data_IF_695461878367
#
_entry.id   IF_695461878367
#
_cell.length_a   1.000
_cell.length_b   1.000
_cell.length_c   1.000
_cell.angle_alpha   90.00
_cell.angle_beta   90.00
_cell.angle_gamma   90.00
#
_symmetry.space_group_name_H-M   'P 1'
#
loop_
_entity.id
_entity.type
_entity.pdbx_description
1 polymer ?
#
# COMPACT_ATOMS: atom_id res chain seq x y z
N UNK A 1 7.22 6.55 10.03
CA UNK A 1 5.97 6.07 8.80
C UNK A 1 5.36 5.10 10.04
N UNK A 2 4.17 5.76 10.34
CA UNK A 2 2.61 5.21 10.42
C UNK A 2 2.05 4.47 9.55
N UNK A 3 0.66 3.32 9.73
CA UNK A 3 -0.15 2.70 8.53
C UNK A 3 -1.10 2.96 9.60
N UNK A 4 -2.41 3.39 8.46
CA UNK A 4 -3.33 3.54 8.85
C UNK A 4 -4.41 2.45 7.97
N UNK A 5 -5.51 2.05 8.48
CA UNK A 5 -6.69 1.68 7.51
C UNK A 5 -7.23 2.08 6.36
N UNK A 6 -7.45 1.82 5.49
CA UNK A 6 -8.49 2.35 4.18
C UNK A 6 -9.63 2.76 4.58
N UNK A 7 -10.49 1.78 4.96
CA UNK A 7 -11.72 1.49 5.32
C UNK A 7 -11.93 2.85 6.80
N UNK A 8 -11.05 3.45 8.05
CA UNK A 8 -10.85 4.05 8.43
C UNK A 8 -11.55 5.19 7.61
N UNK A 9 -10.67 6.25 6.54
CA UNK A 9 -11.21 6.86 6.02
C UNK A 9 -12.23 7.31 4.65
N UNK A 10 -12.36 5.59 3.83
CA UNK A 10 -13.76 5.51 3.23
C UNK A 10 -14.19 3.88 3.51
N UNK A 11 -14.85 4.27 4.17
CA UNK A 11 -15.71 3.41 4.95
C UNK A 11 -16.46 2.53 4.26
N UNK A 12 -17.15 2.97 3.09
CA UNK A 12 -18.50 2.20 2.28
C UNK A 12 -17.74 1.44 1.00
N UNK A 13 -16.35 2.23 0.49
CA UNK A 13 -15.06 1.66 -0.56
C UNK A 13 -14.76 0.37 0.32
N UNK A 14 -14.20 0.45 1.45
CA UNK A 14 -13.79 -0.35 2.47
C UNK A 14 -14.65 -1.78 2.48
N UNK A 15 -16.35 -1.67 2.58
CA UNK A 15 -16.74 -2.30 2.53
C UNK A 15 -17.23 -2.98 1.19
N UNK A 16 -17.42 -2.58 -0.06
CA UNK A 16 -17.13 -3.04 -0.90
C UNK A 16 -16.05 -3.75 -1.47
N UNK A 17 -14.98 -3.27 -1.74
CA UNK A 17 -13.86 -3.49 -2.38
C UNK A 17 -13.03 -4.08 -1.82
N UNK A 18 -12.97 -4.84 0.09
CA UNK A 18 -12.11 -5.73 0.59
C UNK A 18 -11.88 -7.02 -0.15
N UNK A 19 -10.67 -7.35 -0.19
CA UNK A 19 -10.74 -8.69 -0.98
C UNK A 19 -11.23 -9.98 0.07
N UNK A 20 -11.60 -10.86 -0.19
CA UNK A 20 -11.78 -11.79 0.83
C UNK A 20 -10.87 -13.02 -0.05
N UNK A 21 -10.30 -14.02 1.11
CA UNK A 21 -9.81 -15.15 0.63
C UNK A 21 -10.71 -16.25 1.10
N UNK A 22 -11.26 -17.26 0.10
CA UNK A 22 -11.96 -18.74 0.57
C UNK A 22 -10.67 -19.64 0.94
N UNK A 23 -10.64 -19.98 1.76
CA UNK A 23 -9.67 -21.23 2.12
C UNK A 23 -9.99 -22.64 1.92
N UNK A 24 -9.99 -23.80 1.26
CA UNK A 24 -10.94 -24.44 1.80
C UNK A 24 -9.89 -26.07 2.43
N UNK A 25 -8.71 -26.01 1.30
CA UNK A 25 -8.08 -27.30 1.76
C UNK A 25 -6.45 -26.24 1.61
N UNK A 26 -5.95 -25.90 2.01
CA UNK A 26 -4.33 -25.15 2.13
C UNK A 26 -3.76 -25.74 3.46
N UNK A 27 -2.77 -26.16 3.19
CA UNK A 27 -1.52 -26.98 4.51
C UNK A 27 -1.35 -26.05 5.50
N UNK A 28 -1.46 -25.81 6.39
CA UNK A 28 -0.76 -25.29 7.54
C UNK A 28 -2.06 -23.76 7.63
N UNK A 29 -3.25 -23.60 6.67
CA UNK A 29 -3.87 -22.64 7.00
C UNK A 29 -5.43 -23.18 7.27
N UNK A 30 -5.83 -22.70 8.50
CA UNK A 30 -7.04 -23.56 8.59
C UNK A 30 -8.63 -23.30 7.33
N UNK A 31 -9.47 -23.70 7.40
CA UNK A 31 -10.59 -23.57 6.22
C UNK A 31 -11.25 -22.19 6.71
N UNK A 32 -11.78 -21.47 6.01
CA UNK A 32 -12.44 -20.47 6.07
C UNK A 32 -12.07 -18.83 4.91
N UNK A 33 -13.00 -18.06 5.34
CA UNK A 33 -12.78 -16.88 4.98
C UNK A 33 -11.84 -15.91 5.55
N UNK A 34 -11.26 -14.62 4.77
CA UNK A 34 -9.84 -14.30 5.19
C UNK A 34 -10.14 -12.65 4.41
N UNK A 35 -10.06 -11.91 5.35
CA UNK A 35 -10.37 -10.85 4.73
C UNK A 35 -8.71 -9.99 4.55
N UNK A 36 -8.23 -9.53 3.53
CA UNK A 36 -7.03 -8.56 3.19
C UNK A 36 -7.39 -6.98 3.84
N UNK A 37 -7.28 -6.61 5.03
CA UNK A 37 -7.65 -5.43 5.13
C UNK A 37 -6.46 -4.47 4.48
N UNK A 38 -6.84 -3.30 4.08
CA UNK A 38 -5.41 -2.29 3.32
C UNK A 38 -5.00 -1.41 4.14
N UNK A 39 -3.87 -1.72 4.59
CA UNK A 39 -3.24 -0.22 5.60
C UNK A 39 -2.77 0.79 4.63
N UNK A 40 -2.11 2.06 4.64
CA UNK A 40 -1.41 2.99 3.95
C UNK A 40 -0.70 3.77 4.59
N UNK A 41 0.31 4.47 4.69
CA UNK A 41 0.87 5.09 5.28
C UNK A 41 0.11 6.32 5.43
N UNK A 42 0.22 7.09 6.19
CA UNK A 42 -0.70 8.23 6.88
C UNK A 42 0.45 9.80 6.70
N UNK A 43 1.91 9.15 6.82
CA UNK A 43 2.94 10.55 7.04
C UNK A 43 2.63 11.27 5.79
N UNK A 44 2.24 12.93 5.79
CA UNK A 44 2.14 13.46 4.92
C UNK A 44 3.74 13.94 4.35
N UNK A 45 3.46 13.94 2.56
CA UNK A 45 4.78 13.84 1.63
C UNK A 45 5.11 12.75 1.61
N UNK A 46 4.76 11.58 1.81
CA UNK A 46 5.14 10.21 1.84
C UNK A 46 4.82 9.37 0.33
N UNK A 47 5.60 9.20 -0.48
CA UNK A 47 5.60 8.43 -1.87
C UNK A 47 5.96 6.78 -1.46
N UNK A 48 5.78 6.12 -0.68
CA UNK A 48 6.13 5.05 -0.23
C UNK A 48 5.36 3.92 -1.41
N UNK A 49 4.06 4.26 -1.75
CA UNK A 49 4.16 3.10 -2.78
C UNK A 49 3.79 1.73 -2.83
N UNK A 50 3.35 1.76 -1.30
CA UNK A 50 3.24 0.09 -0.54
C UNK A 50 1.86 0.22 -0.09
N UNK A 51 1.33 -0.53 -0.13
CA UNK A 51 0.44 -1.34 0.82
C UNK A 51 0.73 -2.59 1.88
N UNK A 52 0.02 -2.12 2.99
CA UNK A 52 0.10 -3.16 4.12
C UNK A 52 -1.16 -4.02 4.38
N UNK A 53 -1.12 -5.35 3.96
CA UNK A 53 -2.04 -6.75 4.54
C UNK A 53 -2.23 -6.56 5.81
N UNK A 54 -3.39 -6.71 6.45
CA UNK A 54 -3.60 -7.31 8.00
C UNK A 54 -4.88 -8.41 7.24
N UNK A 55 -4.13 -9.53 7.56
CA UNK A 55 -4.93 -10.58 6.99
C UNK A 55 -5.93 -11.59 8.30
N UNK A 56 -6.87 -11.12 8.19
CA UNK A 56 -7.84 -11.76 9.36
C UNK A 56 -8.75 -12.73 9.12
N UNK A 57 -9.11 -13.88 9.88
CA UNK A 57 -10.02 -14.84 9.29
C UNK A 57 -11.46 -14.68 9.73
N UNK A 58 -12.69 -14.66 9.05
CA UNK A 58 -13.68 -13.56 9.48
C UNK A 58 -14.15 -14.61 10.80
N UNK A 59 -14.37 -13.33 12.54
CA UNK A 59 -14.83 -13.94 13.29
C UNK A 59 -13.35 -13.85 14.54
N UNK A 60 -11.93 -13.75 13.54
CA UNK A 60 -11.26 -13.50 14.67
C UNK A 60 -10.92 -12.15 14.36
N UNK A 61 -10.57 -11.86 16.31
CA UNK A 61 -10.19 -10.64 16.22
C UNK A 61 -8.55 -10.30 16.13
N UNK A 62 -7.85 -11.22 16.03
CA UNK A 62 -6.28 -10.83 15.95
C UNK A 62 -6.10 -10.89 14.19
N UNK A 63 -4.75 -10.25 14.09
CA UNK A 63 -4.36 -10.17 12.74
C UNK A 63 -3.91 -12.26 12.52
N UNK A 64 -3.94 -12.91 11.46
CA UNK A 64 -3.68 -14.26 11.13
C UNK A 64 -1.99 -13.78 10.27
N UNK A 65 -1.82 -12.79 9.41
CA UNK A 65 -0.38 -12.10 9.26
C UNK A 65 -0.62 -10.68 8.82
N UNK A 66 0.26 -10.01 8.53
CA UNK A 66 0.66 -8.94 8.53
C UNK A 66 1.55 -9.35 7.02
N UNK A 67 1.33 -8.65 5.54
CA UNK A 67 2.06 -8.65 4.42
C UNK A 67 1.71 -7.58 3.82
N UNK A 68 3.49 -6.85 3.99
CA UNK A 68 3.93 -5.44 3.09
C UNK A 68 4.32 -5.78 1.36
N UNK A 69 3.37 -5.37 0.62
CA UNK A 69 2.98 -5.42 -0.67
C UNK A 69 3.89 -4.07 -1.44
N UNK A 70 4.78 -3.60 -2.16
CA UNK A 70 5.28 -2.62 -3.23
C UNK A 70 5.00 -3.32 -4.69
N UNK A 71 4.64 -2.10 -5.37
CA UNK A 71 4.50 -2.44 -6.40
C UNK A 71 5.72 -1.69 -7.65
N UNK A 72 6.56 -1.11 -7.09
CA UNK A 72 7.25 -0.80 -7.73
C UNK A 72 8.57 -1.24 -8.04
N UNK A 73 9.76 -1.13 -8.61
CA UNK A 73 11.13 -1.59 -9.02
C UNK A 73 12.05 -1.31 -7.42
N UNK A 74 12.64 -2.89 -7.34
CA UNK A 74 14.03 -2.48 -6.48
C UNK A 74 14.98 -1.51 -6.76
N UNK A 75 15.05 -0.53 -7.38
CA UNK A 75 15.56 0.80 -7.97
C UNK A 75 14.97 1.66 -7.54
N UNK A 76 13.79 2.02 -7.86
CA UNK A 76 12.53 2.84 -6.51
C UNK A 76 12.73 2.80 -5.24
N UNK A 77 12.67 2.00 -4.72
CA UNK A 77 13.03 1.41 -3.16
C UNK A 77 14.41 1.71 -2.76
N UNK A 78 15.48 1.23 -3.61
CA UNK A 78 16.94 2.04 -3.08
C UNK A 78 16.70 3.51 -3.41
N UNK A 79 16.25 4.07 -4.19
CA UNK A 79 16.25 5.14 -4.25
C UNK A 79 15.40 5.89 -3.30
N UNK A 80 14.06 5.50 -2.77
CA UNK A 80 13.29 6.18 -1.78
C UNK A 80 14.14 5.93 -0.41
N UNK A 81 14.18 5.33 0.09
CA UNK A 81 15.06 4.26 1.31
C UNK A 81 16.02 5.10 1.48
N UNK A 82 16.85 6.15 0.51
CA UNK A 82 17.74 6.73 1.06
C UNK A 82 19.15 6.27 1.03
N UNK A 83 18.88 5.14 0.37
CA UNK A 83 20.02 3.95 0.85
C UNK A 83 20.62 2.64 0.01
N UNK A 84 21.57 2.84 -0.45
CA UNK A 84 22.05 1.78 -1.16
C UNK A 84 21.86 0.37 -0.26
N UNK A 85 21.04 -0.13 0.07
CA UNK A 85 20.59 -2.16 0.49
C UNK A 85 19.74 -2.33 -0.50
N UNK A 86 20.06 -3.54 -1.37
CA UNK A 86 19.97 -4.11 -2.01
C UNK A 86 18.78 -5.15 -1.30
N UNK A 87 19.35 -5.54 -0.20
CA UNK A 87 18.64 -6.41 0.76
C UNK A 87 17.21 -5.71 1.22
N UNK A 88 17.15 -4.80 1.28
CA UNK A 88 16.52 -3.93 1.88
C UNK A 88 15.21 -3.38 0.61
N UNK A 89 15.80 -2.89 -0.12
CA UNK A 89 14.74 -2.83 -1.48
C UNK A 89 14.03 -4.02 -2.27
N UNK A 90 14.47 -5.02 -1.72
CA UNK A 90 14.10 -6.72 -2.23
C UNK A 90 13.07 -6.69 -1.15
N UNK A 91 13.02 -6.30 -0.22
CA UNK A 91 12.00 -6.77 0.95
C UNK A 91 10.52 -5.60 1.04
N UNK A 92 11.19 -4.28 0.10
CA UNK A 92 10.37 -3.78 -0.28
C UNK A 92 9.50 -3.74 -1.42
N UNK A 93 9.97 -4.03 -2.66
CA UNK A 93 9.16 -4.83 -3.37
C UNK A 93 8.73 -5.82 -3.41
N UNK A 94 7.03 -6.64 -3.67
CA UNK A 94 6.60 -7.62 -3.78
C UNK A 94 6.06 -8.26 -2.27
N UNK A 95 5.68 -9.43 -2.50
CA UNK A 95 4.79 -9.57 -0.93
C UNK A 95 5.63 -9.99 -0.02
N UNK A 96 6.11 -9.77 1.04
CA UNK A 96 6.75 -9.64 2.34
C UNK A 96 6.14 -9.70 3.53
N UNK A 97 6.48 -10.80 4.92
CA UNK A 97 5.84 -10.64 5.73
C UNK A 97 6.76 -9.07 6.51
N UNK A 98 5.57 -8.47 7.45
CA UNK A 98 6.10 -7.38 7.83
C UNK A 98 6.45 -7.67 9.29
N UNK A 99 8.35 -7.56 9.46
CA UNK A 99 9.13 -7.74 10.79
C UNK A 99 8.70 -7.74 11.93
N UNK A 100 7.81 -6.08 11.91
CA UNK A 100 7.75 -5.69 13.49
C UNK A 100 6.52 -5.94 13.67
N UNK A 101 5.34 -7.12 13.36
CA UNK A 101 4.06 -7.61 12.80
C UNK A 101 3.78 -8.46 13.71
N UNK A 102 2.98 -8.79 14.67
CA UNK A 102 2.39 -10.29 15.08
C UNK A 102 2.00 -10.82 13.83
N UNK A 103 2.91 -12.03 13.65
CA UNK A 103 2.54 -13.41 12.72
C UNK A 103 1.87 -14.58 13.48
N UNK A 104 0.80 -15.27 12.86
CA UNK A 104 0.04 -16.25 13.64
C UNK A 104 1.23 -17.53 12.53
N UNK A 105 1.02 -18.50 13.48
CA UNK A 105 1.49 -19.75 12.88
C UNK A 105 1.47 -19.84 11.27
N UNK A 106 0.15 -19.21 10.90
CA UNK A 106 -0.63 -19.42 9.30
C UNK A 106 0.25 -18.45 8.59
N UNK A 107 0.85 -17.64 9.32
CA UNK A 107 1.44 -16.47 8.02
C UNK A 107 2.49 -16.66 7.28
N UNK A 108 3.43 -18.02 7.20
CA UNK A 108 4.27 -18.51 6.11
C UNK A 108 3.45 -18.85 4.85
N UNK A 109 2.02 -19.88 5.50
CA UNK A 109 1.39 -20.55 4.26
C UNK A 109 0.10 -19.35 3.18
N UNK A 110 0.05 -18.11 4.70
CA UNK A 110 -0.79 -17.22 3.50
C UNK A 110 0.10 -16.61 2.82
N UNK A 111 1.59 -15.99 2.92
CA UNK A 111 2.36 -15.36 2.05
C UNK A 111 2.51 -16.27 1.00
N UNK A 112 2.82 -17.25 0.88
CA UNK A 112 3.08 -18.14 0.07
C UNK A 112 1.71 -18.43 -1.25
N UNK A 113 0.09 -17.67 -0.67
CA UNK A 113 -0.38 -17.51 -1.89
C UNK A 113 -0.58 -15.74 -2.52
N UNK A 114 0.02 -15.24 -1.89
CA UNK A 114 -0.12 -13.36 -2.44
C UNK A 114 0.53 -13.35 -3.28
N UNK A 115 1.60 -14.16 -4.27
CA UNK A 115 1.75 -14.01 -5.86
C UNK A 115 0.97 -14.31 -6.61
N UNK A 116 -0.25 -15.86 -6.00
CA UNK A 116 -0.97 -16.19 -6.54
C UNK A 116 -2.36 -15.28 -7.10
N UNK A 117 -2.74 -14.26 -5.77
CA UNK A 117 -3.36 -13.13 -5.43
C UNK A 117 -3.00 -11.63 -6.47
N UNK A 118 -1.80 -11.53 -6.12
CA UNK A 118 -0.76 -10.43 -6.88
C UNK A 118 -1.18 -10.53 -8.49
N UNK A 119 -1.39 -11.89 -9.31
CA UNK A 119 -1.29 -11.76 -10.76
C UNK A 119 -2.38 -11.11 -11.05
N UNK A 120 -3.56 -11.20 -10.52
CA UNK A 120 -4.68 -10.26 -10.98
C UNK A 120 -4.64 -8.70 -11.20
N UNK A 121 -4.44 -8.37 -12.45
CA UNK A 121 -3.80 -7.09 -12.60
C UNK A 121 -4.70 -6.10 -12.12
N UNK A 122 -6.02 -6.38 -12.15
CA UNK A 122 -7.01 -5.01 -11.99
C UNK A 122 -7.72 -5.45 -10.32
N UNK A 123 -7.09 -6.18 -9.49
CA UNK A 123 -6.61 -6.00 -8.05
C UNK A 123 -5.67 -5.14 -8.12
N UNK A 124 -4.20 -5.44 -8.47
CA UNK A 124 -3.17 -4.30 -8.21
C UNK A 124 -3.68 -3.16 -8.82
N UNK A 125 -4.22 -2.75 -9.59
CA UNK A 125 -4.52 -1.31 -9.99
C UNK A 125 -5.48 -0.97 -9.26
N UNK A 126 -6.54 -1.41 -8.27
CA UNK A 126 -7.12 -0.96 -7.35
C UNK A 126 -6.68 -0.74 -6.12
N UNK A 127 -5.95 -1.64 -6.12
CA UNK A 127 -4.49 -1.00 -4.50
C UNK A 127 -4.00 0.29 -5.26
N UNK A 128 -3.47 0.29 -5.87
CA UNK A 128 -2.99 1.35 -6.48
C UNK A 128 -4.07 3.09 -6.46
N UNK A 129 -5.12 2.25 -6.89
CA UNK A 129 -6.21 3.08 -6.76
C UNK A 129 -6.39 3.80 -5.31
N UNK A 130 -6.77 2.90 -4.55
CA UNK A 130 -6.62 3.05 -3.48
C UNK A 130 -5.80 3.78 -2.78
N UNK A 131 -4.60 3.22 -2.65
CA UNK A 131 -3.43 4.47 -2.19
C UNK A 131 -3.91 5.54 -2.56
N UNK A 132 -4.07 6.29 -3.84
CA UNK A 132 -3.62 7.44 -4.56
C UNK A 132 -4.95 8.15 -3.77
N UNK A 133 -5.99 7.87 -3.79
CA UNK A 133 -7.93 8.24 -2.50
C UNK A 133 -6.71 8.71 -1.32
N UNK A 134 -6.04 7.30 -0.63
CA UNK A 134 -5.60 7.62 0.50
C UNK A 134 -5.08 8.76 0.44
N UNK A 135 -3.68 8.81 0.45
CA UNK A 135 -2.79 10.04 -0.37
C UNK A 135 -3.38 11.07 -0.14
N UNK A 136 -4.31 11.25 -0.92
CA UNK A 136 -5.10 12.67 -1.31
C UNK A 136 -5.64 13.57 -0.10
N UNK A 137 -6.40 12.30 0.59
CA UNK A 137 -7.21 12.44 2.01
C UNK A 137 -5.76 13.10 3.04
N UNK A 138 -4.76 12.33 2.75
CA UNK A 138 -3.61 12.60 4.44
C UNK A 138 -3.28 14.14 3.67
N UNK A 139 -3.40 14.71 2.70
CA UNK A 139 -2.53 15.56 2.16
C UNK A 139 -3.57 17.12 2.06
N UNK A 140 -5.09 16.68 2.01
CA UNK A 140 -5.66 17.62 2.63
C UNK A 140 -5.93 17.47 4.04
N UNK A 141 -5.70 16.74 4.73
CA UNK A 141 -5.95 17.07 5.99
C UNK A 141 -4.95 17.49 6.51
N UNK A 142 -3.87 17.27 5.90
CA UNK A 142 -2.22 17.87 6.37
C UNK A 142 -2.04 19.49 6.70
N UNK A 143 -3.07 20.26 6.15
CA UNK A 143 -3.28 21.62 6.05
C UNK A 143 -2.14 21.94 5.14
N UNK A 144 -2.36 21.66 3.86
CA UNK A 144 -1.23 22.18 3.05
C UNK A 144 -1.53 23.84 2.22
N UNK A 145 -2.16 24.14 3.14
CA UNK A 145 -1.78 25.64 3.14
C UNK A 145 -0.28 26.04 3.10
N UNK A 146 -0.39 26.60 1.59
CA UNK A 146 1.09 27.22 1.24
C UNK A 146 2.17 26.30 0.55
N UNK A 147 1.98 25.58 -0.96
CA UNK A 147 2.75 25.77 -1.69
C UNK A 147 2.32 26.10 -2.93
N UNK A 148 1.75 27.58 -3.24
CA UNK A 148 1.32 27.62 -4.91
C UNK A 148 2.85 27.27 -5.49
N UNK A 149 2.34 26.59 -6.18
CA UNK A 149 3.57 26.23 -7.66
C UNK A 149 3.33 27.63 -8.32
N UNK A 150 4.90 27.99 -8.51
CA UNK A 150 5.42 29.36 -8.98
C UNK A 150 4.63 29.41 -10.20
N UNK A 151 4.15 30.10 -10.40
CA UNK A 151 3.59 30.81 -11.78
C UNK A 151 4.78 30.49 -12.78
N UNK A 152 3.82 30.34 -14.41
CA UNK A 152 4.68 30.02 -15.42
C UNK A 152 6.11 30.88 -16.02
N UNK A 153 6.91 31.42 -15.88
CA UNK A 153 7.35 32.67 -16.04
C UNK A 153 7.08 32.82 -17.78
N UNK A 154 6.09 34.24 -17.88
CA UNK A 154 6.23 34.82 -19.19
C UNK A 154 7.47 34.91 -20.00
N UNK A 155 7.28 34.37 -21.17
CA UNK A 155 8.53 35.12 -21.80
C UNK A 155 8.33 36.17 -22.23
N UNK A 156 9.43 37.13 -22.21
CA UNK A 156 9.68 38.27 -22.65
C UNK A 156 9.87 38.29 -24.00
N UNK A 157 8.67 38.25 -25.22
CA UNK A 157 8.94 38.38 -26.53
C UNK A 157 9.39 40.20 -26.96
N UNK A 158 10.79 40.00 -26.84
CA UNK A 158 11.65 41.58 -27.09
C UNK A 158 10.56 41.92 -28.91
N UNK A 159 9.87 42.41 -28.67
CA UNK A 159 9.14 43.38 -30.23
C UNK A 159 9.80 44.56 -30.74
N UNK A 160 11.03 43.75 -31.61
CA UNK A 160 12.31 44.85 -32.37
C UNK A 160 11.07 45.76 -32.99
N UNK A 161 11.06 46.88 -32.55
CA UNK A 161 10.75 48.12 -33.56
C UNK A 161 11.54 47.84 -34.66
N UNK A 162 11.41 48.78 -36.06
CA UNK A 162 11.40 48.71 -37.16
C UNK A 162 10.96 50.28 -37.01
#
# INVERSE_FOLDING_TARGET
MAFAPFNEKFPDIGEDETRLLTVFDLPGVQPGQYALLELYCDEPGCDCRRVLFTIHRIGSQNPEAVIGYGWESAEFYSKWLGRNSPTSARQMQGPALNPLSFQSPMAPALLQQMPLILQDANYVERLKRHYWMFRAEIERGSGATGRRLPAPKRKKTSRKLR
#
